data_IF_352678937382
#
_entry.id   IF_352678937382
#
_cell.length_a   1.000
_cell.length_b   1.000
_cell.length_c   1.000
_cell.angle_alpha   90.00
_cell.angle_beta   90.00
_cell.angle_gamma   90.00
#
_symmetry.space_group_name_H-M   'P 1'
#
loop_
_entity.id
_entity.type
_entity.pdbx_description
1 polymer ?
#
# COMPACT_ATOMS: atom_id res chain seq x y z
N UNK A 1 4.96 26.96 -16.99
CA UNK A 1 3.34 26.99 -17.25
C UNK A 1 2.41 26.04 -16.73
N UNK A 2 3.23 25.14 -16.40
CA UNK A 2 2.53 23.71 -15.98
C UNK A 2 2.22 24.25 -14.46
N UNK A 3 2.46 24.82 -13.55
CA UNK A 3 2.56 24.71 -12.11
C UNK A 3 1.21 25.59 -12.15
N UNK A 4 0.59 26.25 -12.40
CA UNK A 4 -0.51 27.29 -12.48
C UNK A 4 -2.04 26.66 -12.96
N UNK A 5 -1.81 25.71 -13.64
CA UNK A 5 -2.68 24.40 -14.34
C UNK A 5 -2.94 23.12 -13.28
N UNK A 6 -2.09 23.04 -12.36
CA UNK A 6 -2.14 21.80 -11.68
C UNK A 6 -2.86 22.42 -10.09
N UNK A 7 -3.16 23.57 -10.06
CA UNK A 7 -3.30 24.19 -8.53
C UNK A 7 -4.96 23.59 -8.15
N UNK A 8 -5.78 23.32 -9.21
CA UNK A 8 -7.25 23.03 -8.87
C UNK A 8 -7.50 21.46 -9.56
N UNK A 9 -6.62 20.54 -9.39
CA UNK A 9 -6.34 19.19 -9.98
C UNK A 9 -6.37 18.61 -8.65
N UNK A 10 -7.07 17.33 -8.45
CA UNK A 10 -6.46 16.52 -7.59
C UNK A 10 -5.21 16.04 -7.58
N UNK A 11 -4.82 15.58 -6.24
CA UNK A 11 -3.47 15.19 -6.21
C UNK A 11 -2.52 14.35 -6.94
N UNK A 12 -3.38 13.11 -7.50
CA UNK A 12 -3.10 12.40 -8.54
C UNK A 12 -3.23 12.64 -9.97
N UNK A 13 -4.23 13.70 -10.39
CA UNK A 13 -4.20 13.98 -11.53
C UNK A 13 -3.22 15.35 -11.52
N UNK A 14 -2.68 15.89 -11.05
CA UNK A 14 -1.56 16.95 -11.26
C UNK A 14 -0.63 15.97 -10.97
N UNK A 15 -0.18 15.02 -10.24
CA UNK A 15 1.29 13.92 -10.93
C UNK A 15 1.04 13.63 -12.26
N UNK A 16 -0.06 12.87 -12.82
CA UNK A 16 -0.40 12.19 -14.21
C UNK A 16 0.05 13.23 -15.01
N UNK A 17 -0.23 14.60 -14.99
CA UNK A 17 0.02 15.79 -15.96
C UNK A 17 1.19 16.27 -15.75
N UNK A 18 1.90 16.27 -14.37
CA UNK A 18 3.14 16.79 -14.72
C UNK A 18 4.39 15.48 -15.08
N UNK A 19 3.91 14.25 -14.97
CA UNK A 19 4.68 13.09 -15.70
C UNK A 19 4.76 13.18 -16.70
N UNK A 20 3.35 13.62 -17.50
CA UNK A 20 3.45 13.12 -18.81
C UNK A 20 3.99 14.48 -19.63
N UNK A 21 3.90 15.52 -18.96
CA UNK A 21 3.97 17.04 -19.49
C UNK A 21 5.87 16.98 -19.92
N UNK A 22 6.61 16.40 -18.41
CA UNK A 22 7.85 16.49 -18.45
C UNK A 22 8.61 15.11 -18.60
N UNK A 23 8.34 13.83 -19.07
CA UNK A 23 8.61 12.98 -19.67
C UNK A 23 8.70 13.02 -21.42
N UNK A 24 7.51 13.89 -22.01
CA UNK A 24 7.25 14.48 -23.36
C UNK A 24 8.72 15.47 -23.43
N UNK A 25 8.77 16.28 -22.70
CA UNK A 25 10.33 17.53 -22.93
C UNK A 25 11.62 16.41 -22.82
N UNK A 26 11.65 15.65 -21.51
CA UNK A 26 12.95 14.62 -21.56
C UNK A 26 13.44 13.81 -22.70
N UNK A 27 12.16 12.80 -23.64
CA UNK A 27 12.66 12.40 -24.22
C UNK A 27 13.15 12.27 -25.17
N UNK A 28 13.15 14.25 -26.31
CA UNK A 28 14.05 14.45 -27.28
C UNK A 28 15.86 14.78 -26.73
N UNK A 29 15.46 15.09 -25.38
CA UNK A 29 17.10 15.28 -24.87
C UNK A 29 17.96 14.02 -24.79
N UNK A 30 17.67 12.72 -24.73
CA UNK A 30 18.14 11.60 -24.56
C UNK A 30 18.86 11.87 -26.43
N UNK A 31 18.58 12.18 -27.00
CA UNK A 31 19.50 12.52 -28.65
C UNK A 31 21.00 12.71 -28.25
N UNK A 32 21.24 13.68 -27.42
CA UNK A 32 22.25 15.13 -27.74
C UNK A 32 22.78 14.91 -26.43
N UNK A 33 24.12 13.93 -26.35
CA UNK A 33 25.28 14.15 -25.35
C UNK A 33 25.44 15.35 -24.80
N UNK A 34 25.22 16.46 -25.48
CA UNK A 34 25.67 18.08 -24.88
C UNK A 34 24.80 18.19 -23.55
N UNK A 35 23.45 18.06 -23.68
CA UNK A 35 22.35 18.20 -22.58
C UNK A 35 22.03 16.99 -21.72
N UNK A 36 22.91 15.92 -21.70
CA UNK A 36 22.98 14.66 -21.08
C UNK A 36 22.83 14.98 -19.43
N UNK A 37 23.26 16.00 -19.02
CA UNK A 37 22.89 16.24 -17.87
C UNK A 37 21.33 16.51 -17.45
N UNK A 38 20.94 17.47 -18.27
CA UNK A 38 19.74 17.57 -18.00
C UNK A 38 18.53 16.53 -18.00
N UNK A 39 18.99 15.63 -19.20
CA UNK A 39 18.70 14.38 -19.09
C UNK A 39 18.11 13.25 -17.76
N UNK A 40 19.50 13.12 -17.54
CA UNK A 40 19.01 12.79 -15.79
C UNK A 40 18.42 13.72 -14.78
N UNK A 41 19.24 14.39 -14.68
CA UNK A 41 18.07 15.36 -13.87
C UNK A 41 16.86 15.48 -13.72
N UNK A 42 16.07 15.54 -14.79
CA UNK A 42 14.82 15.20 -15.17
C UNK A 42 14.31 13.81 -14.98
N UNK A 43 15.26 12.60 -15.26
CA UNK A 43 15.23 11.40 -15.13
C UNK A 43 14.61 11.34 -13.48
N UNK A 44 15.42 11.65 -12.73
CA UNK A 44 15.39 11.71 -11.18
C UNK A 44 14.07 12.12 -10.74
N UNK A 45 13.94 13.65 -11.20
CA UNK A 45 12.42 14.03 -10.73
C UNK A 45 11.46 13.16 -11.16
N UNK A 46 11.49 12.87 -12.54
CA UNK A 46 10.68 11.85 -12.85
C UNK A 46 10.52 10.28 -11.83
N UNK A 47 11.36 10.00 -11.84
CA UNK A 47 11.31 9.27 -10.07
C UNK A 47 10.46 9.17 -9.27
N UNK A 48 11.12 10.18 -8.91
CA UNK A 48 10.37 10.76 -7.64
C UNK A 48 8.97 10.63 -7.62
N UNK A 49 8.55 11.91 -8.77
CA UNK A 49 6.92 11.66 -9.04
C UNK A 49 6.33 10.59 -9.15
N UNK A 50 7.01 9.54 -10.09
CA UNK A 50 6.37 8.37 -10.20
C UNK A 50 6.50 7.73 -8.35
N UNK A 51 7.20 7.86 -7.77
CA UNK A 51 6.90 7.08 -6.66
C UNK A 51 6.02 7.99 -5.90
N UNK A 52 5.90 8.88 -5.30
CA UNK A 52 5.16 10.37 -5.36
C UNK A 52 3.49 9.40 -5.20
N UNK A 53 3.29 9.30 -6.75
CA UNK A 53 1.87 8.92 -8.01
C UNK A 53 1.90 7.38 -6.86
N UNK A 54 2.80 6.58 -7.06
CA UNK A 54 2.36 5.29 -6.52
C UNK A 54 2.10 5.11 -4.89
N UNK A 55 2.55 5.92 -3.94
CA UNK A 55 2.38 6.05 -2.79
C UNK A 55 0.90 6.69 -2.62
N UNK A 56 0.36 8.26 -3.24
CA UNK A 56 -1.01 8.45 -3.32
C UNK A 56 -1.95 7.35 -3.46
N UNK A 57 -1.51 6.18 -4.67
CA UNK A 57 -2.53 5.33 -4.97
C UNK A 57 -2.59 4.18 -4.05
N UNK A 58 -1.31 3.69 -3.42
CA UNK A 58 -1.53 2.59 -2.22
C UNK A 58 -2.32 3.38 -1.22
N UNK A 59 -1.67 4.52 -0.68
CA UNK A 59 -2.81 5.30 0.43
C UNK A 59 -4.02 5.17 -0.47
N UNK A 60 -4.64 5.99 -1.20
CA UNK A 60 -5.95 5.46 -1.11
C UNK A 60 -6.99 4.24 -0.96
N UNK A 61 -6.27 3.20 -1.57
CA UNK A 61 -6.19 1.63 -1.41
C UNK A 61 -6.76 1.32 -0.01
N UNK A 62 -5.42 2.13 0.87
CA UNK A 62 -5.40 1.44 2.58
C UNK A 62 -6.15 2.31 3.15
N UNK A 63 -6.56 3.08 3.17
CA UNK A 63 -7.67 4.61 3.78
C UNK A 63 -8.98 3.82 3.54
N UNK A 64 -9.26 3.15 1.80
CA UNK A 64 -10.71 2.67 1.39
C UNK A 64 -10.93 1.57 2.09
N UNK A 65 -9.94 0.50 2.33
CA UNK A 65 -9.84 -0.59 3.58
C UNK A 65 -9.58 -0.50 5.27
N UNK A 66 -9.54 0.53 5.18
CA UNK A 66 -9.12 1.14 6.78
C UNK A 66 -8.05 1.09 7.14
N UNK A 67 -7.23 0.08 6.56
CA UNK A 67 -5.61 -0.27 6.68
C UNK A 67 -4.84 0.50 7.40
N UNK A 68 -4.80 1.97 6.44
CA UNK A 68 -4.00 2.86 7.37
C UNK A 68 -4.60 3.13 8.77
N UNK A 69 -5.70 3.07 9.13
CA UNK A 69 -5.71 3.37 10.78
C UNK A 69 -5.41 2.20 11.80
N UNK A 70 -5.81 0.86 10.78
CA UNK A 70 -4.65 -0.01 11.74
C UNK A 70 -3.27 0.11 11.62
N UNK A 71 -2.89 0.33 11.18
CA UNK A 71 -1.11 0.37 10.65
C UNK A 71 -0.75 2.00 11.80
N UNK A 72 -1.51 2.52 11.55
CA UNK A 72 -1.26 3.58 13.18
C UNK A 72 -1.79 2.93 14.38
N UNK A 73 -2.61 2.13 14.84
CA UNK A 73 -2.89 1.64 16.18
C UNK A 73 -1.84 0.16 15.95
N UNK A 74 -1.27 -0.01 15.16
CA UNK A 74 0.17 -1.06 15.35
C UNK A 74 0.69 0.11 15.78
N UNK A 75 0.93 0.76 15.07
CA UNK A 75 2.25 1.94 15.07
C UNK A 75 2.23 2.44 17.06
N UNK A 76 0.97 2.87 17.35
CA UNK A 76 0.93 3.18 18.86
C UNK A 76 0.97 2.45 19.62
N UNK A 77 0.74 0.86 19.52
CA UNK A 77 0.84 0.07 20.34
C UNK A 77 2.38 -0.45 20.35
N UNK A 78 2.93 -0.41 19.74
CA UNK A 78 4.57 -0.91 19.03
C UNK A 78 5.25 -0.41 20.43
N UNK A 79 4.79 1.38 20.10
CA UNK A 79 4.94 2.73 20.69
C UNK A 79 5.08 2.36 22.28
N UNK A 80 4.05 2.34 22.76
CA UNK A 80 3.17 2.45 24.22
C UNK A 80 3.60 0.95 25.10
N UNK A 81 3.85 -0.53 23.99
CA UNK A 81 4.00 -1.65 24.51
C UNK A 81 5.92 -1.75 24.71
N UNK A 82 6.10 -0.42 24.31
CA UNK A 82 8.15 -0.47 24.81
C UNK A 82 7.81 -0.49 26.30
N UNK A 83 6.89 0.54 26.35
CA UNK A 83 6.92 1.17 28.00
C UNK A 83 6.24 0.17 28.98
N UNK A 84 5.34 -0.43 28.21
CA UNK A 84 4.18 -1.33 28.97
C UNK A 84 4.37 -2.65 28.24
N UNK A 85 5.80 -3.77 28.38
CA UNK A 85 5.76 -5.18 27.98
C UNK A 85 4.27 -5.93 28.03
N UNK A 86 3.91 -6.07 29.06
CA UNK A 86 2.35 -6.87 29.72
C UNK A 86 1.19 -6.56 28.54
N UNK A 87 1.29 -5.71 28.14
CA UNK A 87 -0.13 -5.71 27.35
C UNK A 87 -0.32 -6.49 26.41
N UNK A 88 -1.52 -7.37 25.59
CA UNK A 88 -1.66 -7.75 24.31
C UNK A 88 -2.15 -6.88 23.60
N UNK A 89 -2.09 -6.70 22.42
CA UNK A 89 -2.67 -6.33 21.66
C UNK A 89 -4.18 -6.30 21.35
N UNK A 90 -4.49 -7.81 21.39
CA UNK A 90 -5.83 -8.07 21.16
C UNK A 90 -6.55 -7.40 22.30
N UNK A 91 -5.89 -7.19 23.36
CA UNK A 91 -6.78 -5.90 24.26
C UNK A 91 -6.67 -4.88 24.16
N UNK A 92 -5.97 -4.20 22.87
CA UNK A 92 -5.79 -2.64 22.44
C UNK A 92 -6.91 -2.57 21.33
N UNK A 93 -8.31 -1.33 21.90
CA UNK A 93 -9.06 -1.15 20.60
C UNK A 93 -8.54 -1.01 19.47
N UNK A 94 -9.37 -1.47 18.42
CA UNK A 94 -8.87 -1.80 17.63
C UNK A 94 -7.79 -2.58 16.69
N UNK A 95 -7.20 -3.44 17.44
CA UNK A 95 -5.99 -4.71 17.36
C UNK A 95 -6.62 -5.69 17.75
N UNK A 96 -7.76 -5.61 18.28
CA UNK A 96 -8.50 -6.91 18.27
C UNK A 96 -8.60 -7.90 17.06
N UNK A 97 -8.75 -8.93 17.13
CA UNK A 97 -8.52 -10.16 16.29
C UNK A 97 -9.83 -10.02 15.29
N UNK A 98 -11.32 -9.40 15.62
CA UNK A 98 -12.41 -9.35 14.90
C UNK A 98 -11.79 -7.99 13.80
N UNK A 99 -11.71 -6.80 14.43
CA UNK A 99 -11.40 -5.99 13.57
C UNK A 99 -10.23 -6.09 12.60
N UNK A 100 -8.92 -7.05 12.68
CA UNK A 100 -7.96 -7.10 12.36
C UNK A 100 -8.52 -7.80 10.93
N UNK A 101 -9.18 -9.39 11.13
CA UNK A 101 -9.69 -9.55 10.26
C UNK A 101 -10.47 -9.67 9.35
N UNK A 102 -11.28 -8.47 9.68
CA UNK A 102 -12.55 -7.54 8.99
C UNK A 102 -11.49 -6.72 7.94
N UNK A 103 -10.84 -6.21 8.55
CA UNK A 103 -9.64 -5.03 7.35
C UNK A 103 -9.07 -6.13 6.78
N UNK A 104 -8.37 -7.16 7.18
CA UNK A 104 -7.46 -7.62 6.37
C UNK A 104 -8.81 -8.60 4.95
N UNK A 105 -9.84 -8.92 5.58
CA UNK A 105 -10.64 -9.05 4.63
C UNK A 105 -10.89 -8.43 3.47
N UNK A 106 -11.49 -7.25 4.22
CA UNK A 106 -11.64 -6.22 2.88
C UNK A 106 -10.73 -5.85 1.95
N UNK A 107 -9.73 -6.04 2.56
CA UNK A 107 -8.26 -5.57 1.95
C UNK A 107 -7.64 -6.47 0.87
N UNK A 108 -8.14 -7.51 1.23
CA UNK A 108 -7.96 -8.48 -0.14
C UNK A 108 -8.69 -8.66 -0.96
N UNK A 109 -10.29 -8.57 -0.53
CA UNK A 109 -11.27 -8.44 -1.81
C UNK A 109 -10.83 -7.08 -2.73
N UNK A 110 -10.69 -5.91 -1.86
CA UNK A 110 -9.72 -4.96 -2.72
C UNK A 110 -8.86 -5.11 -3.80
N UNK A 111 -7.95 -6.12 -2.84
CA UNK A 111 -6.79 -6.46 -3.98
C UNK A 111 -6.73 -7.41 -5.34
N UNK A 112 -7.73 -8.09 -4.78
CA UNK A 112 -8.36 -8.84 -5.92
C UNK A 112 -9.27 -8.27 -7.40
N UNK A 113 -9.76 -6.97 -7.23
CA UNK A 113 -10.64 -6.29 -8.05
C UNK A 113 -9.60 -4.93 -8.25
N UNK A 114 -8.28 -4.91 -8.00
CA UNK A 114 -7.93 -4.24 -8.36
C UNK A 114 -7.50 -3.43 -9.57
N UNK A 115 -8.17 -1.84 -9.68
CA UNK A 115 -7.56 -1.25 -11.06
C UNK A 115 -7.19 0.20 -10.38
N UNK A 116 -6.28 0.87 -11.56
CA UNK A 116 -5.31 1.92 -11.09
C UNK A 116 -5.55 2.98 -12.66
N UNK A 117 -7.12 3.16 -12.57
CA UNK A 117 -7.31 4.76 -14.23
C UNK A 117 -6.15 5.54 -14.22
N UNK A 118 -6.04 6.02 -12.98
CA UNK A 118 -4.84 7.32 -13.12
C UNK A 118 -3.60 7.19 -13.57
N UNK A 119 -2.69 5.33 -13.40
CA UNK A 119 -1.79 4.87 -13.89
C UNK A 119 -1.66 4.50 -15.40
N UNK A 120 -2.65 4.21 -15.55
CA UNK A 120 -3.23 3.63 -17.17
C UNK A 120 -3.06 4.96 -18.04
N UNK A 121 -3.30 6.47 -17.61
CA UNK A 121 -3.29 7.28 -18.39
C UNK A 121 -1.85 7.93 -18.37
N UNK A 122 -0.96 7.15 -17.99
CA UNK A 122 0.67 8.07 -18.15
C UNK A 122 1.37 7.54 -19.49
N UNK A 123 1.06 8.77 -20.10
CA UNK A 123 1.26 8.44 -21.81
C UNK A 123 2.49 7.57 -22.29
N UNK A 124 3.52 7.33 -21.43
CA UNK A 124 4.36 6.10 -21.44
C UNK A 124 4.49 5.17 -20.52
N UNK A 125 4.31 3.56 -21.85
CA UNK A 125 3.75 2.50 -20.89
C UNK A 125 4.78 1.74 -19.86
N UNK A 126 5.91 2.28 -20.37
CA UNK A 126 7.43 1.48 -19.14
C UNK A 126 6.87 3.20 -17.96
N UNK A 127 6.13 3.99 -17.70
CA UNK A 127 6.32 4.71 -16.56
C UNK A 127 5.04 4.18 -16.03
N UNK A 128 4.06 3.83 -16.97
CA UNK A 128 2.54 3.42 -15.95
C UNK A 128 3.36 1.99 -15.71
N UNK A 129 4.00 1.36 -16.17
CA UNK A 129 4.14 -0.31 -15.35
C UNK A 129 5.00 -0.12 -14.30
N UNK A 130 5.81 0.91 -14.27
CA UNK A 130 7.32 1.26 -13.03
C UNK A 130 6.09 1.76 -12.03
N UNK A 131 5.06 2.85 -12.19
CA UNK A 131 4.09 3.05 -10.98
C UNK A 131 3.33 1.99 -10.68
N UNK A 132 2.92 0.71 -11.51
CA UNK A 132 1.99 -0.55 -11.35
C UNK A 132 2.92 -1.17 -10.10
N UNK A 133 4.10 -1.74 -10.49
CA UNK A 133 4.95 -2.01 -10.02
C UNK A 133 5.25 -1.80 -8.41
N UNK A 134 5.38 -0.24 -8.57
CA UNK A 134 5.78 0.42 -7.00
C UNK A 134 4.76 0.35 -6.27
N UNK A 135 3.35 0.45 -6.89
CA UNK A 135 1.94 0.25 -5.99
C UNK A 135 1.88 -0.89 -5.42
N UNK A 136 1.74 -1.76 -6.50
CA UNK A 136 1.52 -3.23 -6.30
C UNK A 136 2.44 -3.52 -4.72
N UNK A 137 4.04 -3.08 -5.18
CA UNK A 137 4.75 -2.88 -4.17
C UNK A 137 4.74 -3.04 -2.82
N UNK A 138 4.38 -1.65 -2.82
CA UNK A 138 3.77 -0.86 -1.74
C UNK A 138 2.55 -1.62 -0.75
N UNK A 139 1.67 -2.25 -1.60
CA UNK A 139 0.15 -2.73 -0.93
C UNK A 139 0.88 -4.56 -0.53
N UNK A 140 1.40 -4.88 -1.37
CA UNK A 140 2.38 -6.19 -0.44
C UNK A 140 2.97 -6.50 0.34
N UNK A 141 4.15 -5.23 0.64
CA UNK A 141 4.67 -4.92 1.68
C UNK A 141 3.90 -4.93 2.75
N UNK A 142 2.70 -4.11 2.81
CA UNK A 142 2.16 -3.82 4.08
C UNK A 142 1.14 -5.21 4.32
N UNK A 143 0.38 -6.07 3.42
CA UNK A 143 0.01 -6.92 3.93
C UNK A 143 1.03 -7.61 4.47
N UNK A 144 2.02 -7.74 4.05
CA UNK A 144 3.40 -9.17 4.56
C UNK A 144 3.64 -8.09 6.11
N UNK A 145 3.49 -6.62 6.48
CA UNK A 145 4.12 -6.36 7.70
C UNK A 145 2.85 -6.66 8.37
N UNK A 146 1.14 -6.67 7.98
CA UNK A 146 0.19 -7.16 8.84
C UNK A 146 0.30 -8.26 9.28
N UNK A 147 0.58 -8.98 8.52
CA UNK A 147 0.75 -10.57 8.46
C UNK A 147 1.68 -11.03 9.79
N UNK A 148 3.05 -10.79 9.89
CA UNK A 148 4.13 -10.70 9.91
C UNK A 148 3.59 -10.03 11.54
N UNK A 149 2.97 -9.12 11.65
CA UNK A 149 2.45 -8.90 13.51
C UNK A 149 1.63 -9.52 13.79
N UNK A 150 0.68 -9.93 13.33
CA UNK A 150 -0.30 -11.09 13.71
C UNK A 150 0.40 -12.34 13.97
N UNK A 151 1.10 -12.59 13.03
CA UNK A 151 2.05 -14.28 13.10
C UNK A 151 3.48 -14.14 14.79
N UNK A 152 3.66 -12.88 15.39
CA UNK A 152 4.46 -12.88 16.23
C UNK A 152 3.78 -13.62 17.46
N UNK A 153 4.80 -14.32 17.59
CA UNK A 153 4.39 -15.27 19.06
C UNK A 153 4.27 -14.08 20.26
N UNK A 154 5.29 -13.14 19.97
CA UNK A 154 5.21 -12.02 20.93
C UNK A 154 3.35 -11.34 21.55
N UNK A 155 2.72 -11.58 20.37
CA UNK A 155 1.65 -10.82 20.44
C UNK A 155 0.45 -11.78 20.92
N UNK A 156 0.43 -13.03 20.96
CA UNK A 156 -0.51 -14.01 21.02
C UNK A 156 -1.85 -14.04 20.83
N UNK A 157 -2.15 -13.77 18.94
CA UNK A 157 -2.78 -14.04 18.34
C UNK A 157 -3.07 -15.32 17.95
N UNK A 158 -4.24 -15.93 18.03
CA UNK A 158 -4.72 -17.33 17.11
C UNK A 158 -5.19 -17.59 16.09
N UNK A 159 -4.11 -17.42 14.92
CA UNK A 159 -4.26 -17.31 13.12
C UNK A 159 -5.35 -18.62 13.36
N UNK A 160 -6.13 -18.33 12.43
CA UNK A 160 -7.41 -19.79 12.19
C UNK A 160 -7.34 -19.72 11.07
N UNK A 161 -8.06 -20.35 10.51
CA UNK A 161 -8.49 -21.01 9.34
C UNK A 161 -9.70 -21.84 9.45
N UNK A 162 -10.42 -21.26 10.28
CA UNK A 162 -12.29 -21.95 10.25
C UNK A 162 -12.82 -21.44 11.33
N UNK A 163 -13.80 -21.46 10.79
CA UNK A 163 -15.71 -20.44 11.14
C UNK A 163 -15.60 -20.81 12.79
N UNK A 164 -16.19 -19.51 13.22
CA UNK A 164 -16.10 -19.42 14.83
C UNK A 164 -16.96 -20.78 15.33
N UNK A 165 -16.05 -21.08 16.43
CA UNK A 165 -17.28 -22.07 17.14
C UNK A 165 -17.47 -21.15 18.22
N UNK A 166 -18.86 -21.55 18.60
CA UNK A 166 -19.38 -21.18 19.67
C UNK A 166 -19.35 -21.58 21.20
N UNK A 167 -18.47 -22.13 21.19
CA UNK A 167 -17.66 -22.55 22.37
C UNK A 167 -16.58 -21.80 23.14
N UNK A 168 -15.95 -20.78 22.84
CA UNK A 168 -14.91 -20.13 22.67
C UNK A 168 -15.34 -18.91 23.42
N UNK A 169 -14.00 -18.65 24.57
CA UNK A 169 -14.34 -17.53 25.80
C UNK A 169 -13.91 -16.39 24.68
N UNK A 170 -14.43 -15.14 25.80
CA UNK A 170 -14.56 -13.93 25.11
C UNK A 170 -13.10 -13.36 24.69
N UNK A 171 -11.92 -13.76 25.68
CA UNK A 171 -10.76 -13.69 25.67
C UNK A 171 -10.12 -14.07 23.96
N UNK A 172 -10.46 -15.87 24.03
CA UNK A 172 -10.19 -16.26 22.94
C UNK A 172 -10.75 -16.16 21.57
N UNK A 173 -11.92 -15.36 21.60
CA UNK A 173 -12.27 -14.54 20.59
C UNK A 173 -11.42 -13.30 20.00
N UNK A 174 -11.55 -12.41 20.83
CA UNK A 174 -10.64 -11.64 20.60
C UNK A 174 -8.97 -11.55 20.25
N UNK A 175 -8.43 -12.89 20.48
CA UNK A 175 -7.40 -13.09 19.94
C UNK A 175 -7.38 -13.69 18.55
N UNK A 176 -8.33 -14.20 18.32
CA UNK A 176 -8.39 -14.97 17.02
C UNK A 176 -8.05 -14.08 15.47
N UNK A 177 -7.39 -14.29 14.84
CA UNK A 177 -7.22 -13.70 13.27
C UNK A 177 -7.50 -14.85 12.10
N UNK A 178 -7.95 -14.09 11.35
CA UNK A 178 -8.37 -14.94 9.92
C UNK A 178 -7.98 -14.29 8.96
N UNK A 179 -7.07 -14.66 8.20
CA UNK A 179 -6.59 -14.25 7.21
C UNK A 179 -6.28 -15.20 6.33
N UNK A 180 -6.98 -14.63 5.06
CA UNK A 180 -7.22 -15.51 4.17
C UNK A 180 -6.16 -15.84 2.96
N UNK A 181 -4.91 -15.50 2.79
CA UNK A 181 -4.09 -15.11 1.73
C UNK A 181 -2.68 -15.46 2.32
N UNK A 182 -1.39 -16.31 2.36
CA UNK A 182 -0.48 -15.48 2.41
C UNK A 182 -0.02 -14.06 2.14
N UNK A 183 1.49 -13.62 2.80
CA UNK A 183 2.11 -12.99 1.47
C UNK A 183 2.49 -13.03 0.15
N UNK A 184 3.04 -14.26 -0.40
CA UNK A 184 3.28 -14.98 -1.34
C UNK A 184 2.05 -14.93 -2.10
N UNK A 185 0.87 -15.46 -1.97
CA UNK A 185 -0.46 -15.55 -2.97
C UNK A 185 -0.66 -14.13 -3.06
N UNK A 186 -0.46 -12.93 -2.14
CA UNK A 186 -1.05 -11.61 -2.42
C UNK A 186 0.10 -10.91 -3.14
N UNK A 187 1.46 -11.08 -3.13
CA UNK A 187 1.91 -10.90 -4.32
C UNK A 187 1.93 -11.16 -5.53
N UNK A 188 1.98 -12.41 -5.79
CA UNK A 188 1.44 -13.07 -6.86
C UNK A 188 0.12 -12.73 -7.85
N UNK A 189 -0.59 -12.50 -6.74
CA UNK A 189 -1.63 -11.69 -7.39
C UNK A 189 -1.64 -10.52 -8.21
N UNK A 190 -1.60 -9.55 -7.47
CA UNK A 190 -0.08 -8.22 -7.73
C UNK A 190 0.69 -7.98 -8.36
N UNK A 191 1.26 -8.92 -8.92
CA UNK A 191 2.10 -9.15 -10.56
C UNK A 191 1.21 -9.69 -10.91
N UNK A 192 0.23 -10.59 -11.20
CA UNK A 192 -0.40 -11.30 -12.87
C UNK A 192 -1.01 -10.09 -13.33
N UNK A 193 -1.61 -9.04 -12.28
CA UNK A 193 -2.08 -7.77 -13.44
C UNK A 193 -1.38 -7.11 -13.89
N UNK A 194 0.30 -7.26 -14.42
CA UNK A 194 1.49 -6.42 -15.04
C UNK A 194 1.37 -6.97 -16.21
N UNK A 195 1.20 -8.16 -16.58
CA UNK A 195 1.41 -9.01 -17.82
C UNK A 195 0.04 -8.47 -18.89
#
# INVERSE_FOLDING_TARGET
>A
MCQRSVTSLDPVDALVFRINNFSCLQAPLARFPEVNRWYLEMGLDLERWLRDLSELQATRVLDRCRVSTLLQHIQDFQQSHAMNPGLSPADTPGLDGETVTQVMGDFCAALMTLMFPQLESLAQPALADKARTLTSATLAGTYAFIYEFVFDARYDYIPSNEPMSSSWSSVERSRRVALQHSPEEIRTVLELDTK
#
